data_IF_300632599764
#
_entry.id   IF_300632599764
#
_cell.length_a   1.000
_cell.length_b   1.000
_cell.length_c   1.000
_cell.angle_alpha   90.00
_cell.angle_beta   90.00
_cell.angle_gamma   90.00
#
_symmetry.space_group_name_H-M   'P 1'
#
loop_
_entity.id
_entity.type
_entity.pdbx_description
1 polymer ?
#
# COMPACT_ATOMS: atom_id res chain seq x y z
N UNK A 1 29.80 15.97 -32.39
CA UNK A 1 29.21 15.26 -31.36
C UNK A 1 27.93 14.83 -31.65
N UNK A 2 26.79 14.55 -32.51
CA UNK A 2 25.77 13.98 -33.08
C UNK A 2 26.23 12.70 -33.60
N UNK A 3 27.02 12.71 -34.85
CA UNK A 3 26.86 11.67 -35.69
C UNK A 3 27.41 10.77 -34.59
N UNK A 4 28.13 10.86 -33.62
CA UNK A 4 28.57 9.69 -32.91
C UNK A 4 27.75 8.85 -31.94
N UNK A 5 26.68 9.56 -31.71
CA UNK A 5 25.48 8.93 -30.98
C UNK A 5 24.72 8.31 -31.83
N UNK A 6 24.33 8.73 -33.00
CA UNK A 6 24.33 8.26 -33.75
C UNK A 6 24.23 6.77 -34.31
N UNK A 7 25.64 6.55 -34.87
CA UNK A 7 26.16 5.34 -34.99
C UNK A 7 26.31 4.31 -33.63
N UNK A 8 26.35 4.92 -32.53
CA UNK A 8 25.66 4.10 -31.20
C UNK A 8 24.64 3.20 -31.37
N UNK A 9 23.13 4.49 -31.71
CA UNK A 9 22.14 3.76 -31.78
C UNK A 9 22.00 2.79 -33.02
N UNK A 10 22.85 3.00 -34.29
CA UNK A 10 22.63 2.07 -35.35
C UNK A 10 23.07 0.18 -34.56
N UNK A 11 23.94 0.45 -33.86
CA UNK A 11 24.48 -0.91 -33.78
C UNK A 11 23.02 -1.27 -32.71
N UNK A 12 22.85 -2.31 -33.17
CA UNK A 12 21.84 -3.52 -32.11
C UNK A 12 22.81 -3.77 -30.81
N UNK A 13 22.15 -4.17 -29.73
CA UNK A 13 22.07 -4.33 -28.15
C UNK A 13 23.46 -5.18 -28.71
N UNK A 14 24.67 -5.20 -27.69
CA UNK A 14 25.97 -5.80 -27.94
C UNK A 14 25.58 -7.31 -27.67
N UNK A 15 25.99 -8.33 -28.54
CA UNK A 15 25.76 -9.47 -28.35
C UNK A 15 26.27 -10.34 -26.75
N UNK A 16 25.63 -11.25 -26.20
CA UNK A 16 25.73 -11.45 -25.01
C UNK A 16 26.64 -12.85 -25.02
N UNK A 17 28.15 -12.39 -24.61
CA UNK A 17 28.92 -13.47 -23.98
C UNK A 17 28.90 -14.71 -23.54
N UNK A 18 27.60 -14.26 -22.96
CA UNK A 18 27.22 -15.33 -21.94
C UNK A 18 26.00 -16.35 -22.24
N UNK A 19 25.32 -15.41 -23.63
CA UNK A 19 24.07 -16.69 -24.06
C UNK A 19 23.14 -16.12 -23.21
N UNK A 20 22.99 -15.42 -22.21
CA UNK A 20 22.12 -15.46 -21.11
C UNK A 20 21.54 -13.61 -21.58
N UNK A 21 20.30 -13.86 -21.90
CA UNK A 21 19.45 -12.34 -22.86
C UNK A 21 18.25 -12.10 -21.24
N UNK A 22 18.52 -10.89 -20.80
CA UNK A 22 17.18 -10.35 -19.91
C UNK A 22 16.33 -10.13 -20.47
N UNK A 23 15.90 -9.90 -21.87
CA UNK A 23 14.49 -9.43 -22.34
C UNK A 23 13.93 -11.05 -22.58
N UNK A 24 14.48 -11.92 -23.54
CA UNK A 24 13.89 -13.49 -22.68
C UNK A 24 13.10 -13.74 -21.76
N UNK A 25 14.23 -13.65 -20.77
CA UNK A 25 13.98 -13.72 -19.42
C UNK A 25 12.93 -13.38 -19.11
N UNK A 26 12.26 -12.05 -19.52
CA UNK A 26 11.62 -11.28 -19.07
C UNK A 26 10.31 -11.68 -19.78
N UNK A 27 10.71 -12.03 -21.10
CA UNK A 27 9.04 -12.62 -21.53
C UNK A 27 8.95 -14.05 -21.18
N UNK A 28 9.61 -14.76 -20.89
CA UNK A 28 9.48 -16.08 -19.90
C UNK A 28 9.06 -15.91 -18.61
N UNK A 29 8.98 -15.05 -17.99
CA UNK A 29 8.72 -14.90 -16.43
C UNK A 29 6.97 -14.64 -16.49
N UNK A 30 6.48 -14.59 -17.42
CA UNK A 30 4.88 -13.83 -17.25
C UNK A 30 4.29 -15.31 -16.88
N UNK A 31 2.71 -15.02 -15.79
CA UNK A 31 2.00 -16.75 -15.91
C UNK A 31 1.41 -17.24 -16.45
N UNK A 32 1.93 -18.89 -17.29
CA UNK A 32 1.51 -19.38 -18.07
C UNK A 32 -0.04 -19.20 -18.30
N UNK A 33 -1.09 -19.14 -19.29
CA UNK A 33 -2.15 -19.32 -19.45
C UNK A 33 -2.89 -19.87 -18.96
N UNK A 34 -2.09 -21.52 -18.84
CA UNK A 34 -2.87 -22.85 -17.89
C UNK A 34 -1.68 -23.13 -17.29
N UNK A 35 -2.03 -22.82 -16.24
CA UNK A 35 -1.18 -24.06 -15.03
C UNK A 35 -1.51 -25.02 -14.50
N UNK A 36 -0.65 -25.88 -14.89
CA UNK A 36 -1.60 -27.67 -14.30
C UNK A 36 -1.15 -28.13 -12.58
N UNK A 37 -0.97 -26.78 -11.98
CA UNK A 37 -0.85 -26.85 -10.55
C UNK A 37 -1.63 -25.74 -9.91
N UNK A 38 -2.50 -24.93 -10.81
CA UNK A 38 -3.27 -24.07 -9.99
C UNK A 38 -4.33 -24.57 -8.85
N UNK A 39 -4.91 -25.80 -9.32
CA UNK A 39 -5.77 -26.60 -8.17
C UNK A 39 -5.00 -27.02 -6.97
N UNK A 40 -3.96 -27.36 -7.27
CA UNK A 40 -2.84 -27.64 -5.58
C UNK A 40 -2.52 -26.67 -5.20
N UNK A 41 -1.89 -25.69 -5.91
CA UNK A 41 -1.77 -24.29 -5.19
C UNK A 41 -2.60 -23.58 -4.90
N UNK A 42 -4.11 -23.66 -5.10
CA UNK A 42 -5.31 -22.56 -4.00
C UNK A 42 -5.83 -22.87 -3.41
N UNK A 43 -4.99 -23.83 -2.38
CA UNK A 43 -5.84 -23.47 -0.97
C UNK A 43 -4.89 -22.39 -0.17
N UNK A 44 -3.92 -22.43 -0.93
CA UNK A 44 -2.82 -21.64 -0.19
C UNK A 44 -3.68 -19.78 -0.32
N UNK A 45 -4.55 -19.31 -0.93
CA UNK A 45 -5.50 -18.49 -1.29
C UNK A 45 -6.69 -18.19 -0.78
N UNK A 46 -7.51 -19.93 -0.50
CA UNK A 46 -8.64 -19.83 -0.13
C UNK A 46 -9.20 -19.80 1.52
N UNK A 47 -10.27 -19.90 1.95
CA UNK A 47 -10.82 -19.84 3.20
C UNK A 47 -10.23 -18.90 4.45
N UNK A 48 -9.62 -19.44 5.02
CA UNK A 48 -8.70 -18.38 6.08
C UNK A 48 -7.64 -18.14 5.57
N UNK A 49 -6.86 -17.98 4.40
CA UNK A 49 -5.59 -17.80 3.96
C UNK A 49 -6.13 -16.48 2.67
N UNK A 50 -7.34 -16.21 2.76
CA UNK A 50 -7.60 -15.33 1.52
C UNK A 50 -6.99 -13.95 1.93
N UNK A 51 -6.99 -13.23 0.99
CA UNK A 51 -6.50 -11.46 0.99
C UNK A 51 -7.69 -11.07 2.03
N UNK A 52 -8.57 -11.43 1.91
CA UNK A 52 -9.65 -10.59 3.18
C UNK A 52 -9.90 -11.14 4.56
N UNK A 53 -9.41 -12.28 4.68
CA UNK A 53 -9.10 -12.52 5.79
C UNK A 53 -7.69 -12.45 6.76
N UNK A 54 -6.96 -12.21 5.93
CA UNK A 54 -5.46 -11.62 6.95
C UNK A 54 -5.24 -10.07 6.96
N UNK A 55 -6.23 -9.50 6.37
CA UNK A 55 -6.54 -7.87 6.60
C UNK A 55 -7.71 -7.60 7.59
N UNK A 56 -8.58 -8.55 7.89
CA UNK A 56 -9.89 -8.84 8.70
C UNK A 56 -9.32 -8.48 10.54
N UNK A 57 -8.18 -9.10 10.62
CA UNK A 57 -7.66 -8.93 11.78
C UNK A 57 -7.21 -7.91 11.67
N UNK A 58 -6.65 -6.94 11.12
CA UNK A 58 -5.43 -5.78 11.01
C UNK A 58 -5.77 -4.77 12.46
N UNK A 59 -7.04 -5.02 12.53
CA UNK A 59 -7.01 -3.73 13.80
C UNK A 59 -8.48 -4.37 14.83
N UNK A 60 -7.64 -4.91 15.42
CA UNK A 60 -8.61 -5.53 16.99
C UNK A 60 -9.07 -4.29 17.47
N UNK A 61 -10.86 -4.00 17.44
CA UNK A 61 -10.73 -3.07 18.72
C UNK A 61 -11.06 -1.94 18.17
N UNK A 62 -11.61 -1.94 16.55
CA UNK A 62 -11.26 -0.67 15.95
C UNK A 62 -12.84 -0.05 16.23
N UNK A 63 -14.11 -1.10 16.03
CA UNK A 63 -15.17 -0.53 16.41
C UNK A 63 -15.44 -0.39 17.79
N UNK A 64 -14.76 -1.13 18.64
CA UNK A 64 -15.41 -0.94 20.08
C UNK A 64 -14.41 0.77 20.35
N UNK A 65 -13.77 1.03 19.53
CA UNK A 65 -12.63 2.20 19.94
C UNK A 65 -13.34 3.10 19.90
N UNK A 66 -14.31 3.18 18.12
CA UNK A 66 -14.77 4.39 17.37
C UNK A 66 -16.33 4.44 18.52
N UNK A 67 -16.79 3.14 18.61
CA UNK A 67 -18.56 3.74 19.76
C UNK A 67 -17.94 4.20 20.86
N UNK A 68 -16.74 3.54 21.87
CA UNK A 68 -16.47 4.32 23.19
C UNK A 68 -16.57 5.79 23.05
N UNK A 69 -15.24 6.41 21.71
CA UNK A 69 -14.95 7.76 21.42
C UNK A 69 -16.37 8.53 21.00
N UNK A 70 -17.15 8.10 20.34
CA UNK A 70 -18.55 8.83 19.38
C UNK A 70 -19.54 8.97 21.33
N UNK A 71 -19.59 7.69 22.05
CA UNK A 71 -20.05 8.40 23.07
C UNK A 71 -19.67 9.18 23.71
N UNK A 72 -18.07 8.88 24.22
CA UNK A 72 -17.37 9.91 24.94
C UNK A 72 -18.23 11.48 24.15
N UNK A 73 -17.67 11.78 22.67
CA UNK A 73 -17.84 12.75 22.53
C UNK A 73 -19.24 13.44 22.62
N UNK A 74 -20.61 12.37 22.42
CA UNK A 74 -21.72 13.03 22.52
C UNK A 74 -22.23 13.17 24.29
N UNK A 75 -21.42 12.68 24.96
CA UNK A 75 -21.55 12.91 26.80
C UNK A 75 -20.78 14.25 26.74
N UNK A 76 -19.48 14.56 26.05
CA UNK A 76 -18.95 15.73 26.73
C UNK A 76 -19.92 16.60 26.34
N UNK A 77 -20.54 16.75 24.75
CA UNK A 77 -20.83 18.06 24.39
C UNK A 77 -22.35 18.43 24.56
N UNK A 78 -23.14 17.20 25.47
CA UNK A 78 -24.93 17.75 25.93
C UNK A 78 -24.48 17.25 27.54
N UNK A 79 -23.55 16.99 28.40
CA UNK A 79 -23.50 16.61 29.39
C UNK A 79 -22.14 17.63 30.39
N UNK A 80 -20.79 17.14 29.77
CA UNK A 80 -19.80 18.40 30.31
C UNK A 80 -19.53 19.97 30.06
N UNK A 81 -20.59 20.54 28.79
CA UNK A 81 -20.09 21.53 28.15
C UNK A 81 -21.20 22.61 29.04
N UNK A 82 -21.98 22.34 30.13
CA UNK A 82 -22.59 23.12 30.48
C UNK A 82 -22.63 23.75 32.23
N UNK A 83 -21.39 24.07 32.58
CA UNK A 83 -21.14 24.37 33.27
C UNK A 83 -19.65 25.55 33.29
N UNK A 84 -18.55 25.61 32.93
CA UNK A 84 -17.91 26.43 33.46
C UNK A 84 -16.08 26.66 32.54
N UNK A 85 -16.09 27.93 31.77
CA UNK A 85 -15.30 28.77 31.30
C UNK A 85 -15.00 29.02 30.05
N UNK A 86 -15.65 30.40 29.20
CA UNK A 86 -14.64 31.36 28.52
C UNK A 86 -13.28 31.08 29.55
N UNK A 87 -12.34 30.95 28.68
CA UNK A 87 -11.22 31.52 28.43
C UNK A 87 -9.79 30.93 27.34
N UNK A 88 -9.43 31.42 26.68
CA UNK A 88 -8.31 31.31 25.73
C UNK A 88 -8.60 30.98 24.50
N UNK A 89 -9.11 32.13 23.58
CA UNK A 89 -8.30 33.31 22.93
C UNK A 89 -7.54 32.97 22.35
N UNK A 90 -7.38 33.15 20.79
CA UNK A 90 -5.83 32.52 20.22
C UNK A 90 -5.30 33.58 20.50
N UNK A 91 -3.72 33.01 20.68
CA UNK A 91 -2.75 34.32 20.52
C UNK A 91 -1.19 33.48 20.20
N UNK A 92 -1.25 33.61 18.66
CA UNK A 92 0.11 33.87 18.05
C UNK A 92 0.28 34.76 17.98
N UNK A 93 1.49 35.22 18.72
CA UNK A 93 2.55 36.48 18.84
C UNK A 93 3.54 36.09 18.61
N UNK A 94 4.53 36.20 17.71
CA UNK A 94 5.93 36.25 17.80
C UNK A 94 6.94 36.52 19.34
N UNK A 95 7.75 36.03 19.33
CA UNK A 95 9.19 36.65 19.50
C UNK A 95 9.99 35.51 20.34
N UNK A 96 11.35 36.09 19.50
CA UNK A 96 12.74 35.59 19.73
C UNK A 96 13.18 34.15 19.10
#
# INVERSE_FOLDING_TARGET
MLATRALRMAHGPKPNITGFSIRAFKESTGQPRYDPWERAEAWRYQGAFSRWNRFRSGFPGLGIATVAFAGYCVYEHFFLDDGHHHGGEGHGEEHH
#
